data_IF_817881126097
#
_entry.id   IF_817881126097
#
_cell.length_a   1.000
_cell.length_b   1.000
_cell.length_c   1.000
_cell.angle_alpha   90.00
_cell.angle_beta   90.00
_cell.angle_gamma   90.00
#
_symmetry.space_group_name_H-M   'P 1'
#
loop_
_entity.id
_entity.type
_entity.pdbx_description
1 polymer ?
#
# COMPACT_ATOMS: atom_id res chain seq x y z
N UNK A 1 -6.00 -0.01 -6.28
CA UNK A 1 -5.79 -1.47 -7.00
C UNK A 1 -5.78 -2.34 -5.87
N UNK A 2 -6.58 -3.36 -6.35
CA UNK A 2 -6.48 -4.48 -5.02
C UNK A 2 -5.25 -5.54 -5.54
N UNK A 3 -4.42 -6.14 -4.08
CA UNK A 3 -3.26 -7.17 -4.91
C UNK A 3 -3.52 -7.90 -4.12
N UNK A 4 -3.63 -9.23 -4.50
CA UNK A 4 -4.03 -11.04 -3.83
C UNK A 4 -2.84 -11.98 -4.18
N UNK A 5 -3.13 -12.35 -3.42
CA UNK A 5 -2.10 -13.75 -4.19
C UNK A 5 -3.32 -15.03 -3.59
N UNK A 6 -4.04 -16.16 -2.80
CA UNK A 6 -4.95 -17.53 -2.51
C UNK A 6 -5.84 -16.89 -1.26
N UNK A 7 -6.29 -15.55 -1.07
CA UNK A 7 -7.03 -15.47 0.29
C UNK A 7 -8.23 -14.96 -0.36
N UNK A 8 -9.26 -15.82 -0.96
CA UNK A 8 -10.39 -15.51 -1.41
C UNK A 8 -11.15 -14.79 -0.73
N UNK A 9 -11.55 -15.45 0.69
CA UNK A 9 -12.46 -14.61 1.91
C UNK A 9 -11.92 -13.12 1.93
N UNK A 10 -10.59 -13.06 1.71
CA UNK A 10 -10.16 -11.81 2.30
C UNK A 10 -10.35 -10.70 1.19
N UNK A 11 -9.94 -11.34 -0.02
CA UNK A 11 -10.47 -10.69 -1.25
C UNK A 11 -12.11 -9.88 -1.75
N UNK A 12 -12.82 -10.78 -1.11
CA UNK A 12 -14.57 -10.62 -1.00
C UNK A 12 -14.24 -9.62 -0.20
N UNK A 13 -14.26 -9.64 1.26
CA UNK A 13 -13.88 -8.71 2.15
C UNK A 13 -13.69 -6.88 1.63
N UNK A 14 -12.22 -6.85 1.19
CA UNK A 14 -11.70 -5.87 0.76
C UNK A 14 -12.63 -5.01 -0.25
N UNK A 15 -12.73 -5.99 -1.78
CA UNK A 15 -13.97 -5.70 -2.80
C UNK A 15 -14.49 -4.94 -1.88
N UNK A 16 -15.79 -5.77 -1.43
CA UNK A 16 -17.19 -4.95 -0.24
C UNK A 16 -16.68 -3.99 0.07
N UNK A 17 -15.70 -3.23 0.46
CA UNK A 17 -14.88 -2.67 1.46
C UNK A 17 -15.04 -1.27 0.36
N UNK A 18 -13.98 -1.51 -0.54
CA UNK A 18 -14.00 -0.71 -1.63
C UNK A 18 -15.12 -0.03 -2.44
N UNK A 19 -16.55 -1.34 -2.58
CA UNK A 19 -17.53 -0.38 -3.29
C UNK A 19 -18.36 0.18 -2.56
N UNK A 20 -18.09 0.34 -1.48
CA UNK A 20 -18.70 1.07 -0.12
C UNK A 20 -18.07 2.36 0.23
N UNK A 21 -17.21 2.26 -0.48
CA UNK A 21 -16.07 3.70 0.03
C UNK A 21 -16.75 4.85 -0.77
N UNK A 22 -16.57 6.23 -0.69
CA UNK A 22 -16.67 7.34 -1.48
C UNK A 22 -16.05 7.94 -2.54
N UNK A 23 -16.36 8.45 -3.41
CA UNK A 23 -15.94 8.38 -4.51
C UNK A 23 -16.78 9.66 -4.92
N UNK A 24 -17.40 10.30 -4.25
CA UNK A 24 -18.02 11.69 -4.45
C UNK A 24 -17.22 12.65 -5.57
N UNK A 25 -17.48 13.09 -6.61
CA UNK A 25 -16.87 14.10 -7.67
C UNK A 25 -16.09 13.44 -8.35
N UNK A 26 -15.95 12.23 -8.63
CA UNK A 26 -15.42 11.06 -9.58
C UNK A 26 -16.24 10.36 -10.32
N UNK A 27 -16.12 10.48 -11.43
CA UNK A 27 -17.09 10.15 -13.10
C UNK A 27 -16.56 8.87 -13.25
N UNK A 28 -15.06 8.36 -12.70
CA UNK A 28 -14.74 6.94 -13.46
C UNK A 28 -13.29 6.85 -12.65
N UNK A 29 -13.52 5.91 -11.82
CA UNK A 29 -12.34 5.53 -10.98
C UNK A 29 -12.06 4.17 -11.30
N UNK A 30 -10.83 4.00 -12.23
CA UNK A 30 -10.48 2.19 -12.31
C UNK A 30 -10.08 1.68 -11.32
N UNK A 31 -10.48 0.69 -11.30
CA UNK A 31 -9.52 -0.90 -10.18
C UNK A 31 -9.22 -1.82 -10.79
N UNK A 32 -8.09 -2.05 -10.98
CA UNK A 32 -6.98 -2.79 -11.04
C UNK A 32 -6.98 -3.94 -9.76
N UNK A 33 -7.73 -5.18 -10.39
CA UNK A 33 -7.15 -6.54 -9.69
C UNK A 33 -5.75 -7.09 -10.17
N UNK A 34 -4.75 -7.34 -9.02
CA UNK A 34 -3.94 -7.81 -9.42
C UNK A 34 -3.74 -9.25 -8.82
N UNK A 35 -4.02 -10.76 -9.22
CA UNK A 35 -3.65 -11.96 -8.37
C UNK A 35 -2.56 -12.61 -9.00
N UNK A 36 -1.56 -12.50 -8.21
CA UNK A 36 -0.01 -13.53 -8.25
C UNK A 36 -0.80 -14.96 -8.52
N UNK A 37 -0.36 -15.77 -9.34
CA UNK A 37 0.13 -17.60 -9.60
C UNK A 37 -0.40 -18.21 -8.02
N UNK A 38 -1.57 -18.56 -7.62
CA UNK A 38 -1.94 -19.50 -6.85
C UNK A 38 -2.30 -21.02 -7.22
N UNK A 39 -3.14 -20.76 -8.06
CA UNK A 39 -3.89 -22.20 -8.62
C UNK A 39 -5.09 -22.00 -8.23
N UNK A 40 -5.95 -20.92 -7.09
CA UNK A 40 -6.72 -20.96 -6.61
C UNK A 40 -7.84 -20.34 -7.74
N UNK A 41 -8.63 -21.69 -8.37
CA UNK A 41 -9.73 -21.12 -9.40
C UNK A 41 -10.98 -20.50 -8.75
N UNK A 42 -11.12 -20.57 -7.49
CA UNK A 42 -12.37 -19.91 -6.80
C UNK A 42 -12.12 -18.58 -6.78
N UNK A 43 -10.68 -18.22 -6.45
CA UNK A 43 -10.25 -16.86 -6.46
C UNK A 43 -10.75 -16.34 -7.79
N UNK A 44 -9.86 -16.53 -8.92
CA UNK A 44 -9.74 -16.66 -10.38
C UNK A 44 -10.57 -15.92 -10.61
N UNK A 45 -11.95 -17.24 -10.68
CA UNK A 45 -13.67 -17.16 -10.84
C UNK A 45 -14.18 -16.15 -10.50
N UNK A 46 -14.17 -15.58 -8.96
CA UNK A 46 -14.20 -14.65 -7.91
C UNK A 46 -14.17 -13.51 -8.92
N UNK A 47 -13.02 -12.73 -8.57
CA UNK A 47 -12.52 -11.26 -9.62
C UNK A 47 -12.23 -11.02 -10.82
N UNK A 48 -13.01 -12.40 -11.31
CA UNK A 48 -13.34 -11.95 -13.10
C UNK A 48 -15.00 -11.62 -12.98
N UNK A 49 -15.58 -12.07 -11.89
CA UNK A 49 -16.95 -11.91 -12.03
C UNK A 49 -17.63 -10.87 -11.40
N UNK A 50 -16.76 -10.31 -10.48
CA UNK A 50 -16.95 -9.15 -9.34
C UNK A 50 -16.93 -7.88 -10.34
N UNK A 51 -18.28 -7.34 -9.83
CA UNK A 51 -18.72 -5.88 -10.48
C UNK A 51 -18.33 -4.77 -10.22
N UNK A 52 -17.85 -3.53 -11.04
CA UNK A 52 -16.92 -2.35 -9.74
C UNK A 52 -18.27 -1.76 -10.98
N UNK A 53 -18.67 -1.02 -9.48
CA UNK A 53 -20.16 0.07 -9.80
C UNK A 53 -19.33 1.24 -10.10
N UNK A 54 -18.09 2.28 -9.77
CA UNK A 54 -17.24 3.06 -9.79
C UNK A 54 -16.82 3.67 -11.18
N UNK A 55 -16.43 2.87 -11.84
CA UNK A 55 -15.57 2.33 -13.45
C UNK A 55 -15.19 1.59 -14.00
N UNK A 56 -14.15 1.67 -14.61
CA UNK A 56 -13.46 0.30 -15.32
C UNK A 56 -12.66 -0.03 -14.23
N UNK A 57 -12.83 -1.55 -14.79
CA UNK A 57 -12.13 -3.06 -13.96
C UNK A 57 -11.45 -3.42 -14.88
N UNK A 58 -9.76 -4.06 -14.41
CA UNK A 58 -8.93 -4.08 -15.04
C UNK A 58 -8.87 -5.69 -14.06
N UNK A 59 -8.61 -6.98 -14.82
CA UNK A 59 -7.82 -8.27 -13.58
C UNK A 59 -7.09 -8.71 -14.40
N UNK A 60 -5.76 -8.11 -13.43
CA UNK A 60 -4.74 -9.44 -13.96
C UNK A 60 -4.42 -10.64 -13.58
N UNK A 61 -4.69 -11.84 -13.90
CA UNK A 61 -3.89 -12.67 -13.64
C UNK A 61 -2.69 -13.43 -13.68
N UNK A 62 -1.79 -13.78 -12.77
CA UNK A 62 -0.20 -13.97 -13.10
C UNK A 62 -0.23 -14.88 -13.96
N UNK A 63 0.62 -16.11 -14.98
CA UNK A 63 0.93 -16.77 -15.52
C UNK A 63 1.89 -17.94 -14.22
N UNK A 64 2.57 -17.29 -14.07
CA UNK A 64 3.54 -17.47 -12.78
C UNK A 64 3.50 -17.09 -11.53
N UNK A 65 3.67 -17.67 -10.48
CA UNK A 65 4.12 -17.04 -8.90
C UNK A 65 5.63 -16.05 -9.51
N UNK A 66 5.29 -14.67 -8.61
CA UNK A 66 6.15 -13.37 -8.91
C UNK A 66 6.79 -13.73 -7.49
N UNK A 67 5.93 -14.10 -6.58
CA UNK A 67 6.39 -13.53 -5.23
C UNK A 67 6.41 -12.19 -5.03
N UNK A 68 5.72 -11.72 -3.76
CA UNK A 68 5.26 -10.36 -3.10
C UNK A 68 5.96 -9.27 -4.07
N UNK A 69 7.70 -9.29 -3.31
CA UNK A 69 8.42 -8.29 -3.76
C UNK A 69 7.78 -7.62 -5.52
N UNK A 70 8.37 -8.89 -6.50
CA UNK A 70 8.60 -9.09 -7.68
C UNK A 70 6.80 -8.46 -8.41
N UNK A 71 5.59 -8.99 -7.46
CA UNK A 71 4.43 -8.58 -8.17
C UNK A 71 3.57 -7.30 -7.75
N UNK A 72 4.37 -6.48 -6.34
CA UNK A 72 4.00 -5.22 -6.04
C UNK A 72 5.04 -4.59 -7.03
N UNK A 73 6.14 -4.94 -7.39
CA UNK A 73 6.95 -3.77 -7.70
C UNK A 73 6.21 -3.98 -9.11
N UNK A 74 5.50 -4.87 -9.74
CA UNK A 74 5.14 -5.00 -11.11
C UNK A 74 3.61 -4.27 -11.00
N UNK A 75 2.98 -4.25 -9.92
CA UNK A 75 1.79 -3.62 -9.49
C UNK A 75 1.74 -2.02 -10.08
N UNK A 76 3.27 -1.55 -9.22
CA UNK A 76 3.34 -0.18 -9.19
C UNK A 76 3.90 0.27 -10.55
N UNK A 77 4.65 -0.62 -11.76
CA UNK A 77 4.83 0.09 -12.30
C UNK A 77 3.57 0.41 -13.37
N UNK A 78 2.30 -0.03 -13.21
CA UNK A 78 1.08 0.53 -13.74
C UNK A 78 0.69 2.06 -13.99
N UNK A 79 1.55 2.75 -12.54
CA UNK A 79 1.39 3.68 -12.58
C UNK A 79 1.33 5.07 -13.80
N UNK A 80 2.29 4.20 -14.99
CA UNK A 80 2.79 4.61 -15.74
C UNK A 80 1.50 4.68 -16.90
N UNK A 81 0.47 4.13 -16.60
CA UNK A 81 -0.97 4.24 -17.43
C UNK A 81 -1.65 5.12 -16.52
N UNK A 82 -2.05 5.16 -15.61
CA UNK A 82 -2.70 6.07 -14.48
C UNK A 82 -1.80 7.20 -14.08
N UNK A 83 -2.95 7.92 -13.75
CA UNK A 83 -1.96 9.26 -12.58
C UNK A 83 -1.76 9.08 -11.23
N UNK A 84 -1.78 7.68 -10.81
CA UNK A 84 -1.42 7.62 -9.78
C UNK A 84 -2.13 6.39 -9.52
N UNK A 85 -1.45 5.42 -8.29
CA UNK A 85 -2.06 4.21 -7.85
C UNK A 85 -2.07 3.93 -6.32
N UNK A 86 -3.19 3.48 -5.83
CA UNK A 86 -3.25 2.91 -4.18
C UNK A 86 -3.30 1.55 -4.12
N UNK A 87 -2.63 1.50 -3.53
CA UNK A 87 -1.99 0.00 -3.68
C UNK A 87 -2.37 -0.62 -2.35
N UNK A 88 -3.27 -1.56 -2.14
CA UNK A 88 -3.46 -2.04 -1.06
C UNK A 88 -3.74 -3.98 -0.96
N UNK A 89 -2.77 -4.56 -0.15
CA UNK A 89 -3.03 -6.00 -0.05
C UNK A 89 -4.68 -6.90 0.11
N UNK A 90 -4.45 -7.87 0.22
CA UNK A 90 -6.26 -8.22 -0.17
C UNK A 90 -6.79 -8.36 1.28
N UNK A 91 -6.03 -8.41 2.43
CA UNK A 91 -6.25 -8.34 3.87
C UNK A 91 -6.56 -6.73 4.59
N UNK A 92 -6.72 -5.55 3.33
CA UNK A 92 -6.59 -4.30 3.98
C UNK A 92 -8.29 -3.87 3.75
N UNK A 93 -8.47 -3.24 4.66
CA UNK A 93 -10.13 -2.43 4.40
C UNK A 93 -9.89 -0.98 4.83
N UNK A 94 -10.72 -0.31 3.90
CA UNK A 94 -10.60 1.27 3.81
C UNK A 94 -11.87 1.94 4.12
N UNK A 95 -11.39 3.35 5.06
CA UNK A 95 -12.49 3.72 5.11
C UNK A 95 -13.20 4.54 3.91
N UNK A 96 -14.26 5.40 3.84
CA UNK A 96 -15.27 5.73 3.30
C UNK A 96 -14.10 6.86 2.46
N UNK A 97 -13.29 7.72 2.74
CA UNK A 97 -12.76 8.53 2.63
C UNK A 97 -10.97 8.45 2.34
N UNK A 98 -10.48 7.10 1.95
CA UNK A 98 -9.14 7.28 1.55
C UNK A 98 -9.20 7.33 0.44
N UNK A 99 -9.88 7.42 -0.81
CA UNK A 99 -9.67 7.95 -2.26
C UNK A 99 -9.50 9.44 -2.12
N UNK A 100 -10.43 9.80 -1.34
CA UNK A 100 -10.83 11.59 -1.45
C UNK A 100 -9.52 12.24 -1.12
N UNK A 101 -8.82 11.52 0.23
CA UNK A 101 -7.79 12.07 0.81
C UNK A 101 -6.79 11.79 0.14
N UNK A 102 -6.23 10.37 -0.67
CA UNK A 102 -5.42 10.25 -1.44
C UNK A 102 -5.05 11.32 -2.46
N UNK A 103 -6.13 12.04 -3.34
CA UNK A 103 -6.06 12.93 -4.04
C UNK A 103 -5.75 13.78 -3.31
N UNK A 104 -6.28 14.52 -2.48
CA UNK A 104 -6.34 15.85 -2.14
C UNK A 104 -4.27 16.10 -1.72
N UNK A 105 -3.86 14.89 -0.99
CA UNK A 105 -2.73 14.90 -1.00
C UNK A 105 -1.46 14.39 -1.81
N UNK A 106 -1.98 13.88 -3.14
CA UNK A 106 -1.51 13.79 -4.46
C UNK A 106 -1.28 15.33 -4.78
N UNK A 107 -2.67 16.06 -4.96
CA UNK A 107 -2.85 17.71 -5.32
C UNK A 107 -1.80 18.43 -4.38
N UNK A 108 -1.55 18.27 -3.09
CA UNK A 108 -0.69 18.91 -2.23
C UNK A 108 0.58 19.01 -2.31
N UNK A 109 1.00 17.50 -2.35
CA UNK A 109 2.62 17.22 -2.46
C UNK A 109 3.10 16.55 -3.32
N UNK A 110 2.03 15.95 -4.60
CA UNK A 110 2.78 15.39 -5.50
C UNK A 110 3.54 16.09 -6.53
N UNK A 111 3.67 17.17 -6.26
CA UNK A 111 4.95 17.58 -6.88
C UNK A 111 6.24 18.03 -6.15
N UNK A 112 6.17 17.87 -4.62
CA UNK A 112 7.70 17.84 -3.94
C UNK A 112 8.38 16.67 -4.09
N UNK A 113 9.55 17.42 -4.34
CA UNK A 113 10.71 16.83 -4.80
C UNK A 113 10.57 15.78 -3.10
N UNK A 114 10.68 15.78 -2.47
CA UNK A 114 10.86 15.45 -0.87
C UNK A 114 9.83 14.52 -0.87
N UNK A 115 8.68 14.42 -1.18
CA UNK A 115 7.40 13.75 -0.80
C UNK A 115 7.52 12.41 -2.33
N UNK A 116 7.83 11.22 -1.75
CA UNK A 116 7.85 10.06 -2.35
C UNK A 116 6.66 9.34 -2.76
N UNK A 117 5.73 8.87 -1.46
CA UNK A 117 4.71 8.35 -1.50
C UNK A 117 3.33 9.19 -0.15
N UNK A 118 2.12 9.00 -0.75
CA UNK A 118 1.02 8.91 1.04
C UNK A 118 0.84 7.58 1.26
N UNK A 119 0.82 7.85 2.50
CA UNK A 119 0.67 6.31 3.70
C UNK A 119 -0.86 6.67 4.01
N UNK A 120 -1.67 5.61 4.14
CA UNK A 120 -3.08 5.31 4.65
C UNK A 120 -3.48 5.14 5.76
N UNK A 121 -2.08 4.42 6.46
CA UNK A 121 -2.57 3.66 7.98
C UNK A 121 -1.36 4.70 8.48
N UNK A 122 -1.37 5.06 9.33
CA UNK A 122 -0.64 5.24 10.50
C UNK A 122 -0.33 4.72 11.97
N UNK A 123 0.96 4.10 11.85
CA UNK A 123 1.04 3.34 13.38
C UNK A 123 1.10 3.97 14.55
N UNK A 124 0.20 3.39 15.53
CA UNK A 124 -0.14 3.86 17.03
C UNK A 124 1.02 3.38 17.93
N UNK A 125 1.97 2.31 17.46
CA UNK A 125 2.83 1.43 18.22
C UNK A 125 3.81 1.17 17.44
N UNK A 126 5.20 1.49 17.93
CA UNK A 126 6.14 1.21 17.44
C UNK A 126 6.61 -0.69 17.52
N UNK A 127 6.70 -1.37 16.04
CA UNK A 127 6.14 -2.46 16.51
C UNK A 127 7.45 -2.98 16.81
N UNK A 128 8.33 -2.75 17.16
CA UNK A 128 9.98 -3.21 17.40
C UNK A 128 10.24 -3.14 18.59
N UNK A 129 9.88 -1.92 19.25
CA UNK A 129 10.11 -1.80 20.97
C UNK A 129 8.48 -1.80 21.63
N UNK A 130 7.68 -1.86 21.26
CA UNK A 130 6.18 -2.48 21.51
C UNK A 130 6.05 -1.13 22.53
N UNK A 131 6.34 -0.13 21.63
CA UNK A 131 5.83 1.38 22.70
C UNK A 131 5.01 2.07 21.68
N UNK A 132 4.23 3.17 22.39
CA UNK A 132 3.47 4.05 22.05
C UNK A 132 4.27 4.48 21.41
N UNK A 133 4.10 5.27 19.69
CA UNK A 133 4.54 6.11 18.89
C UNK A 133 3.78 7.88 18.61
N UNK A 134 3.63 8.52 19.91
CA UNK A 134 3.32 9.56 20.09
C UNK A 134 4.32 10.85 19.32
N UNK A 135 2.72 11.06 18.23
CA UNK A 135 3.34 12.33 17.67
C UNK A 135 2.92 13.39 18.26
N UNK A 136 3.69 14.03 18.06
CA UNK A 136 3.26 15.87 18.28
C UNK A 136 2.23 16.07 17.30
N UNK A 137 1.28 16.48 17.99
CA UNK A 137 0.15 17.16 17.14
C UNK A 137 0.28 18.76 17.03
N UNK A 138 -0.02 19.12 15.89
CA UNK A 138 -0.38 20.56 15.49
C UNK A 138 -1.28 20.55 15.20
N UNK A 139 -1.56 21.77 13.84
CA UNK A 139 -2.99 21.94 13.37
C UNK A 139 -2.63 21.39 12.08
N UNK A 140 -1.96 20.64 11.34
CA UNK A 140 -2.12 19.80 10.23
C UNK A 140 -2.80 18.73 9.93
N UNK A 141 -3.49 18.38 9.75
CA UNK A 141 -3.96 16.69 9.17
C UNK A 141 -2.76 15.59 9.50
N UNK A 142 -2.12 16.09 8.65
CA UNK A 142 -0.99 15.58 8.25
C UNK A 142 0.44 15.30 8.75
N UNK A 143 1.28 14.37 8.67
CA UNK A 143 3.06 14.51 9.05
C UNK A 143 3.58 14.16 8.10
N UNK A 144 4.70 14.41 7.97
CA UNK A 144 5.74 13.59 7.20
C UNK A 144 6.45 12.40 8.05
N UNK A 145 6.64 11.24 7.73
CA UNK A 145 7.43 10.27 8.13
C UNK A 145 8.82 9.74 6.77
N UNK A 146 9.94 9.25 7.51
CA UNK A 146 10.67 7.86 6.90
C UNK A 146 10.13 6.76 6.98
N UNK A 147 8.82 6.14 6.31
CA UNK A 147 8.76 5.34 6.48
C UNK A 147 7.67 4.56 5.52
N UNK A 148 7.50 3.43 5.40
CA UNK A 148 6.38 2.94 4.02
C UNK A 148 5.11 2.21 4.41
N UNK A 149 4.00 2.08 4.39
CA UNK A 149 3.18 2.04 5.06
C UNK A 149 2.20 0.56 3.66
N UNK A 150 2.82 -0.44 4.75
CA UNK A 150 2.29 -1.94 3.74
C UNK A 150 0.88 -1.89 4.07
N UNK A 151 0.12 -1.10 4.78
CA UNK A 151 -1.25 -1.02 4.72
C UNK A 151 -2.28 -0.09 4.40
N UNK A 152 -1.21 0.20 2.71
CA UNK A 152 -2.30 0.79 1.76
C UNK A 152 -0.94 1.90 1.92
N UNK A 153 -0.62 2.44 0.77
CA UNK A 153 0.21 3.68 -0.37
C UNK A 153 0.02 4.02 -1.18
N UNK A 154 0.00 4.59 -1.83
CA UNK A 154 -0.02 5.74 -2.70
C UNK A 154 0.88 6.19 -3.35
N UNK A 155 0.66 5.95 -4.82
CA UNK A 155 2.10 6.33 -5.55
C UNK A 155 1.53 7.22 -7.20
N UNK A 156 1.98 8.55 -7.58
CA UNK A 156 1.79 9.01 -8.88
C UNK A 156 3.05 8.54 -9.80
N UNK A 157 3.09 9.06 -10.96
CA UNK A 157 3.80 8.28 -12.02
C UNK A 157 5.41 8.82 -11.71
N UNK A 158 5.78 10.27 -10.97
CA UNK A 158 6.69 10.88 -10.78
C UNK A 158 7.41 9.75 -9.60
N UNK A 159 6.49 9.70 -8.37
CA UNK A 159 7.08 9.08 -7.23
C UNK A 159 7.72 7.64 -7.68
N UNK A 160 6.54 6.86 -7.90
CA UNK A 160 7.05 5.39 -8.72
C UNK A 160 7.95 5.18 -9.89
N UNK A 161 8.05 6.56 -10.53
CA UNK A 161 9.44 6.44 -11.16
C UNK A 161 10.87 6.53 -11.05
N UNK A 162 10.98 7.56 -10.03
CA UNK A 162 12.20 7.61 -9.38
C UNK A 162 12.60 6.61 -8.29
N UNK A 163 11.63 6.10 -7.61
CA UNK A 163 11.90 5.00 -7.23
C UNK A 163 12.49 3.88 -8.06
N UNK A 164 11.93 3.69 -8.84
CA UNK A 164 12.19 2.36 -9.65
C UNK A 164 13.41 2.69 -10.02
N UNK A 165 13.45 3.75 -10.95
CA UNK A 165 14.89 4.20 -11.16
C UNK A 165 16.60 4.51 -10.87
N UNK A 166 16.11 4.88 -9.26
CA UNK A 166 17.00 4.62 -7.91
C UNK A 166 17.49 3.18 -7.56
N UNK A 167 16.59 2.03 -7.50
CA UNK A 167 16.35 0.74 -7.58
C UNK A 167 17.57 0.00 -8.16
N UNK A 168 16.85 0.70 -9.77
CA UNK A 168 17.62 0.19 -10.77
C UNK A 168 19.18 0.29 -11.01
N UNK A 169 19.83 1.09 -9.77
CA UNK A 169 21.15 1.99 -10.21
C UNK A 169 21.61 1.60 -9.19
N UNK A 170 21.09 1.41 -7.69
CA UNK A 170 21.75 2.00 -6.47
C UNK A 170 22.31 0.28 -6.31
N UNK A 171 23.51 0.32 -5.32
CA UNK A 171 23.95 -0.81 -4.70
C UNK A 171 23.76 -0.35 -3.46
N UNK A 172 22.99 -0.86 -2.52
CA UNK A 172 22.19 -0.63 -1.44
C UNK A 172 23.06 -0.83 -0.14
N UNK A 173 24.19 -0.05 0.75
CA UNK A 173 24.94 -0.07 1.49
C UNK A 173 24.29 -0.90 2.43
N UNK A 174 23.86 -2.57 2.74
CA UNK A 174 22.78 -2.40 3.85
C UNK A 174 23.52 -2.36 5.60
N UNK A 175 24.73 -2.28 5.73
CA UNK A 175 25.79 -2.63 7.08
C UNK A 175 25.70 -1.44 7.48
N UNK A 176 25.55 -0.04 6.52
CA UNK A 176 25.79 1.11 6.95
C UNK A 176 24.53 2.12 6.90
N UNK A 177 23.54 1.83 6.44
CA UNK A 177 22.26 2.28 6.07
C UNK A 177 21.91 2.47 7.53
N UNK A 178 21.22 3.94 7.98
CA UNK A 178 20.60 3.44 9.03
C UNK A 178 19.02 3.54 9.24
N UNK A 179 19.18 2.22 9.39
CA UNK A 179 17.83 1.81 9.33
C UNK A 179 18.11 0.50 10.40
N UNK A 180 16.52 0.41 11.30
CA UNK A 180 15.98 -1.16 11.87
C UNK A 180 16.84 -2.06 11.52
N UNK A 181 17.74 -2.81 12.36
CA UNK A 181 18.23 -4.55 12.30
C UNK A 181 17.49 -5.01 11.69
N UNK A 182 15.83 -5.44 12.23
CA UNK A 182 14.99 -6.25 12.16
C UNK A 182 14.40 -5.80 10.76
N UNK A 183 14.17 -5.13 9.82
CA UNK A 183 14.07 -4.66 8.38
C UNK A 183 15.20 -4.71 7.68
N UNK A 184 16.28 -4.65 8.21
CA UNK A 184 17.80 -5.28 7.00
C UNK A 184 17.54 -6.69 6.57
N UNK A 185 16.97 -7.06 7.85
CA UNK A 185 17.20 -8.84 7.90
C UNK A 185 15.87 -9.11 6.81
N UNK A 186 14.91 -8.38 6.57
CA UNK A 186 14.12 -8.93 5.92
C UNK A 186 14.20 -9.60 4.38
N UNK A 187 14.06 -10.66 4.12
CA UNK A 187 14.67 -10.95 2.19
C UNK A 187 13.64 -10.94 1.53
N UNK A 188 12.30 -10.66 1.74
CA UNK A 188 11.13 -11.20 0.70
C UNK A 188 10.42 -9.22 0.62
N UNK A 189 10.51 -8.72 1.52
CA UNK A 189 9.24 -7.68 1.20
C UNK A 189 10.02 -6.59 0.60
N UNK A 190 9.42 -6.08 0.03
CA UNK A 190 9.33 -4.47 -1.07
C UNK A 190 9.18 -3.74 -0.37
N UNK A 191 9.14 -3.07 0.76
CA UNK A 191 8.53 -2.06 1.46
C UNK A 191 10.50 -1.99 1.88
N UNK A 192 11.05 -2.72 2.68
CA UNK A 192 12.39 -2.50 2.63
C UNK A 192 13.49 -2.19 1.77
N UNK A 193 13.23 -1.73 0.43
CA UNK A 193 14.15 -1.54 -0.55
C UNK A 193 13.25 0.10 -0.70
N UNK A 194 12.05 0.18 -0.16
CA UNK A 194 11.23 1.74 -0.50
C UNK A 194 11.91 2.03 0.61
N UNK A 195 11.87 1.93 1.73
CA UNK A 195 12.96 2.51 3.33
C UNK A 195 14.11 2.73 3.02
N UNK A 196 14.85 1.90 2.59
CA UNK A 196 15.74 1.97 1.85
C UNK A 196 16.34 3.44 1.13
N UNK A 197 14.92 3.65 0.08
CA UNK A 197 15.16 4.57 -0.70
C UNK A 197 15.04 6.06 -0.27
N UNK A 198 14.18 6.47 0.92
CA UNK A 198 13.29 7.20 1.55
C UNK A 198 14.69 7.68 2.59
N UNK A 199 15.78 6.65 3.03
CA UNK A 199 16.37 7.16 3.94
C UNK A 199 17.91 7.56 2.88
N UNK A 200 18.25 7.18 2.06
CA UNK A 200 19.56 7.59 1.49
C UNK A 200 18.97 8.64 0.47
N UNK A 201 17.85 8.88 0.17
CA UNK A 201 17.49 9.90 -0.70
C UNK A 201 16.86 11.21 0.16
N UNK A 202 16.73 11.40 0.99
CA UNK A 202 16.24 12.05 2.04
C UNK A 202 14.63 12.34 1.75
N UNK A 203 14.43 11.26 1.66
CA UNK A 203 12.67 11.60 0.80
C UNK A 203 11.46 11.30 2.06
N UNK A 204 10.35 11.10 2.13
CA UNK A 204 9.20 10.95 3.32
C UNK A 204 7.60 10.90 2.21
N UNK A 205 7.17 9.90 3.02
CA UNK A 205 5.99 9.55 3.08
C UNK A 205 4.99 10.78 3.49
N UNK A 206 3.70 11.14 3.19
CA UNK A 206 2.82 11.76 3.92
C UNK A 206 1.81 10.42 4.41
N UNK A 207 1.57 10.68 5.53
CA UNK A 207 0.65 10.49 7.32
C UNK A 207 -0.08 10.96 7.18
N UNK A 208 -1.47 10.38 7.62
CA UNK A 208 -2.76 10.91 8.26
C UNK A 208 -2.75 10.50 9.47
N UNK A 209 -2.48 11.51 10.32
CA UNK A 209 -2.76 10.93 12.01
C UNK A 209 -3.76 10.56 12.45
N UNK A 210 -5.20 10.27 11.43
CA UNK A 210 -6.28 9.33 11.67
C UNK A 210 -6.00 8.86 10.09
N UNK A 211 -5.97 7.15 10.74
CA UNK A 211 -5.80 5.96 9.66
C UNK A 211 -7.17 5.52 9.28
N UNK A 212 -6.93 5.59 7.74
CA UNK A 212 -7.74 5.48 6.84
C UNK A 212 -7.74 3.64 6.01
N UNK A 213 -7.24 3.46 6.62
CA UNK A 213 -7.43 1.68 6.16
C UNK A 213 -6.86 1.30 7.84
N UNK A 214 -6.93 -0.40 7.69
CA UNK A 214 -6.68 -1.47 8.90
C UNK A 214 -6.47 -2.60 7.97
N UNK A 215 -5.58 -3.11 8.91
CA UNK A 215 -5.46 -4.61 8.07
C UNK A 215 -5.94 -5.51 9.21
N UNK A 216 -6.92 -6.77 8.45
CA UNK A 216 -7.61 -7.90 9.37
C UNK A 216 -6.48 -8.73 9.92
N UNK A 217 -5.64 -9.00 9.74
CA UNK A 217 -4.79 -10.01 10.23
C UNK A 217 -5.08 -11.26 9.60
N UNK A 218 -5.72 -11.38 8.55
CA UNK A 218 -5.73 -12.89 8.24
C UNK A 218 -4.73 -13.71 8.14
N UNK A 219 -4.67 -15.27 8.47
CA UNK A 219 -3.64 -16.15 7.96
C UNK A 219 -2.76 -16.11 6.52
N UNK A 220 -2.10 -15.97 6.46
CA UNK A 220 -0.93 -15.62 5.22
C UNK A 220 0.35 -15.92 4.96
N UNK A 221 1.24 -15.99 4.19
CA UNK A 221 2.20 -15.73 4.33
C UNK A 221 3.61 -15.57 5.44
N UNK A 222 2.55 -14.07 5.56
CA UNK A 222 2.83 -13.56 6.84
C UNK A 222 2.77 -13.49 8.04
N UNK A 223 1.37 -13.61 8.03
CA UNK A 223 0.59 -13.86 9.15
C UNK A 223 0.49 -15.10 9.93
N UNK A 224 0.26 -15.14 11.17
CA UNK A 224 -0.40 -16.44 11.74
C UNK A 224 -2.07 -15.87 12.67
N UNK A 225 -2.82 -17.16 11.95
CA UNK A 225 -3.99 -17.29 12.56
C UNK A 225 -4.52 -16.28 13.95
N UNK A 226 -3.78 -16.81 14.93
CA UNK A 226 -3.54 -16.11 16.28
C UNK A 226 -3.13 -14.34 16.49
N UNK A 227 -2.80 -13.67 15.35
CA UNK A 227 -2.13 -12.36 15.18
C UNK A 227 -3.69 -11.25 15.30
N UNK A 228 -3.71 -11.13 16.28
CA UNK A 228 -5.10 -10.31 17.08
C UNK A 228 -5.05 -8.67 17.00
N UNK A 229 -4.16 -8.09 16.32
CA UNK A 229 -3.24 -6.70 16.50
C UNK A 229 -4.37 -6.19 15.15
N UNK A 230 -5.62 -5.53 15.52
CA UNK A 230 -6.21 -5.13 14.86
C UNK A 230 -6.39 -3.74 15.69
N UNK A 231 -5.77 -2.90 14.35
CA UNK A 231 -6.01 -1.34 14.78
C UNK A 231 -7.51 -0.78 14.62
N UNK A 232 -8.36 -0.06 15.40
CA UNK A 232 -9.28 0.57 14.52
C UNK A 232 -9.13 1.82 13.50
N UNK A 233 -9.93 1.77 12.08
CA UNK A 233 -9.74 2.70 11.87
C UNK A 233 -11.40 3.89 11.68
N UNK A 234 -11.28 5.17 11.66
CA UNK A 234 -12.24 6.08 12.19
C UNK A 234 -13.09 5.61 10.55
N UNK A 235 -14.38 6.02 11.35
CA UNK A 235 -15.68 5.42 9.67
C UNK A 235 -16.24 6.95 9.70
#
# INVERSE_FOLDING_TARGET
>A
MSVGYNRLKSQERQLAALVRAGYTGYDNVPLVISIDCSGNEDLYDFVRKFEWPHGDKYVIIREKRMGLKEHILACGDLTQYFKGIILLEDDIYVSKDFYNFTNQMNEAYGNCEKVCSVALYSNEMNGYCWMPLVRLRNEADVFADQAVSTWGEFWNARMWKEFREWLSKTEIPWAEIDMPHQIKEWTKAWSKFFDAYMVLEDKYSIFPYISLTTNFSDAGEHGDANNTIVQAVSY
#
